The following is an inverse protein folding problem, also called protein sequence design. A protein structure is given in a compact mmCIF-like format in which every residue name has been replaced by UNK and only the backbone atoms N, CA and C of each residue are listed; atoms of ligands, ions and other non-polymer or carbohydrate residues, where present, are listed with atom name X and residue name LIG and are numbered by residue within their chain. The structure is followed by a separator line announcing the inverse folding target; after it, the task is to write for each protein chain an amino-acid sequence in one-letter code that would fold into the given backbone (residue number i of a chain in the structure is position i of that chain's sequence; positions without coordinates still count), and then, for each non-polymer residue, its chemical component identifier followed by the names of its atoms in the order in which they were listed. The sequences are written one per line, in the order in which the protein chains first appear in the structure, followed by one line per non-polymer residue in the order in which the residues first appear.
data_IF_190392628298
#
_entry.id   IF_190392628298
#
_cell.length_a   1.000
_cell.length_b   1.000
_cell.length_c   1.000
_cell.angle_alpha   90.00
_cell.angle_beta   90.00
_cell.angle_gamma   90.00
#
_symmetry.space_group_name_H-M   'P 1'
#
loop_
_entity.id
_entity.type
_entity.pdbx_description
1 polymer ?
#
# COMPACT_ATOMS: atom_id res chain seq x y z
N UNK A 1 14.31 36.78 29.16
CA UNK A 1 14.44 37.16 28.20
C UNK A 1 15.35 36.40 27.08
N UNK A 2 16.81 36.12 27.14
CA UNK A 2 17.56 35.85 26.16
C UNK A 2 17.30 33.75 26.73
N UNK A 3 16.94 33.53 27.78
CA UNK A 3 16.59 31.75 28.37
C UNK A 3 15.44 31.87 27.87
N UNK A 4 14.48 32.50 28.39
CA UNK A 4 13.13 32.10 27.88
C UNK A 4 12.58 31.91 26.04
N UNK A 5 13.75 33.23 25.47
CA UNK A 5 13.27 32.69 23.60
C UNK A 5 14.04 31.42 23.56
N UNK A 6 15.15 31.07 23.97
CA UNK A 6 15.95 29.92 23.79
C UNK A 6 14.95 28.67 23.82
N UNK A 7 14.38 28.69 25.28
CA UNK A 7 13.17 27.46 25.58
C UNK A 7 12.22 27.65 24.64
N UNK A 8 11.51 28.45 24.39
CA UNK A 8 10.47 28.49 23.55
C UNK A 8 10.79 27.88 22.22
N UNK A 9 11.81 28.64 21.74
CA UNK A 9 12.56 27.82 20.42
C UNK A 9 12.45 26.67 20.83
N UNK A 10 12.99 25.77 21.68
CA UNK A 10 13.02 24.52 21.49
C UNK A 10 11.25 23.65 22.04
N UNK A 11 10.81 24.34 22.44
CA UNK A 11 9.61 23.99 22.97
C UNK A 11 8.79 23.36 21.30
N UNK A 12 8.98 24.60 20.77
CA UNK A 12 8.39 25.54 18.98
C UNK A 12 8.90 24.28 18.36
N UNK A 13 9.85 23.56 18.32
CA UNK A 13 10.96 22.59 17.42
C UNK A 13 10.40 21.27 18.09
N UNK A 14 10.13 21.08 19.19
CA UNK A 14 9.57 19.81 19.79
C UNK A 14 8.19 19.60 19.01
N UNK A 15 7.16 20.77 19.02
CA UNK A 15 5.68 20.67 18.98
C UNK A 15 5.80 20.22 17.13
N UNK A 16 6.77 20.92 16.58
CA UNK A 16 7.03 20.88 15.18
C UNK A 16 7.64 19.60 14.61
N UNK A 17 8.36 18.63 15.58
CA UNK A 17 8.85 17.63 15.05
C UNK A 17 7.94 16.39 15.64
N UNK A 18 6.82 16.71 16.62
CA UNK A 18 6.11 15.34 17.18
C UNK A 18 4.24 16.14 16.51
N UNK A 19 4.52 17.35 15.23
CA UNK A 19 3.60 17.28 14.05
C UNK A 19 1.94 17.60 15.06
N UNK A 20 2.70 18.15 16.27
CA UNK A 20 1.22 18.87 16.74
C UNK A 20 0.99 20.33 16.36
N UNK A 21 0.54 21.31 15.65
CA UNK A 21 0.50 22.28 15.11
C UNK A 21 -0.88 22.71 15.93
N UNK A 22 -2.07 22.48 16.25
CA UNK A 22 -2.15 22.92 17.19
C UNK A 22 -2.46 23.61 18.77
N UNK A 23 -1.12 22.43 19.02
CA UNK A 23 -0.58 22.94 20.76
C UNK A 23 0.51 24.12 20.33
N UNK A 24 1.24 24.12 19.07
CA UNK A 24 2.04 24.95 18.88
C UNK A 24 1.44 26.26 18.99
N UNK A 25 0.01 26.80 17.96
CA UNK A 25 -0.55 27.73 17.64
C UNK A 25 -1.12 28.05 19.09
N UNK A 26 -1.77 27.44 19.57
CA UNK A 26 -2.17 27.70 21.36
C UNK A 26 -1.48 28.08 22.10
N UNK A 27 0.20 27.33 22.00
CA UNK A 27 1.54 27.82 22.98
C UNK A 27 1.89 29.53 22.66
N UNK A 28 1.94 29.26 21.25
CA UNK A 28 2.38 30.72 20.42
C UNK A 28 1.07 32.04 21.01
N UNK A 29 -0.56 31.76 21.12
CA UNK A 29 -1.49 32.84 21.12
C UNK A 29 -1.03 32.68 22.94
N UNK A 30 -0.19 32.10 24.01
CA UNK A 30 -0.07 32.38 25.11
C UNK A 30 1.07 33.68 25.45
N UNK A 31 1.62 33.69 24.36
CA UNK A 31 3.01 35.04 24.21
C UNK A 31 2.34 36.40 23.67
N UNK A 32 3.17 37.27 25.09
CA UNK A 32 2.88 38.66 24.36
C UNK A 32 3.73 38.77 23.35
N UNK A 33 2.56 39.82 22.15
CA UNK A 33 2.75 40.56 20.89
C UNK A 33 4.22 41.52 21.22
N UNK A 34 5.16 41.88 20.34
CA UNK A 34 5.28 41.01 18.92
C UNK A 34 5.88 39.65 19.44
N UNK A 35 5.91 38.65 18.96
CA UNK A 35 6.11 37.28 18.91
C UNK A 35 7.29 37.26 18.17
N UNK A 36 8.55 36.28 18.76
CA UNK A 36 10.11 36.73 18.18
C UNK A 36 10.10 36.10 16.89
N UNK A 37 11.24 36.83 16.02
CA UNK A 37 11.30 36.15 14.94
C UNK A 37 11.28 34.52 14.83
N UNK A 38 12.05 34.11 15.29
CA UNK A 38 12.51 32.97 15.66
C UNK A 38 11.53 31.60 15.81
N UNK A 39 10.29 32.19 16.08
CA UNK A 39 9.04 31.82 16.57
C UNK A 39 8.00 31.81 15.71
N UNK A 40 7.98 32.89 15.22
CA UNK A 40 7.42 32.86 13.82
C UNK A 40 7.65 31.70 12.47
N UNK A 41 8.73 31.51 12.49
CA UNK A 41 8.79 30.46 11.27
C UNK A 41 8.07 29.06 11.67
N UNK A 42 7.95 28.91 13.15
CA UNK A 42 7.32 27.81 13.76
C UNK A 42 5.93 27.83 13.88
N UNK A 43 5.64 29.07 13.28
CA UNK A 43 4.00 29.72 13.54
C UNK A 43 3.50 29.35 11.88
N UNK A 44 4.32 29.96 10.90
CA UNK A 44 4.12 29.71 9.66
C UNK A 44 4.13 28.29 9.78
N UNK A 45 4.84 27.25 9.84
CA UNK A 45 4.66 25.94 9.38
C UNK A 45 3.02 25.29 10.29
N UNK A 46 2.71 26.08 11.27
CA UNK A 46 1.72 25.32 11.98
C UNK A 46 0.71 26.14 10.98
N UNK A 47 0.42 27.14 11.10
CA UNK A 47 -0.62 27.58 9.86
C UNK A 47 -0.64 27.01 8.56
N UNK A 48 0.29 26.51 7.84
CA UNK A 48 0.49 25.67 7.06
C UNK A 48 -0.05 24.40 6.97
N UNK A 49 -0.18 23.54 8.23
CA UNK A 49 -0.66 22.17 8.45
C UNK A 49 -2.06 22.58 8.51
N UNK A 50 -2.19 23.94 8.95
CA UNK A 50 -3.78 24.35 8.91
C UNK A 50 -4.49 24.84 7.38
N UNK A 51 -3.88 24.42 6.66
CA UNK A 51 -4.22 25.10 4.66
C UNK A 51 -4.22 26.41 5.19
N UNK A 52 -3.82 27.18 5.74
CA UNK A 52 -3.79 28.87 6.17
C UNK A 52 -2.27 29.34 5.44
N UNK A 53 -2.36 28.67 4.08
CA UNK A 53 -1.25 28.90 3.26
C UNK A 53 -1.00 30.34 2.85
N UNK A 54 -1.76 31.56 2.35
CA UNK A 54 -1.26 32.22 2.47
C UNK A 54 -0.47 33.31 3.44
N UNK A 55 -1.10 33.05 4.65
CA UNK A 55 -1.03 34.00 5.93
C UNK A 55 0.38 33.24 6.22
N UNK A 56 0.42 31.98 6.18
CA UNK A 56 1.58 31.32 6.49
C UNK A 56 2.88 31.95 5.18
N UNK A 57 2.73 32.20 4.56
CA UNK A 57 3.39 32.76 2.78
C UNK A 57 3.94 33.81 3.30
N UNK A 58 2.93 34.93 3.72
CA UNK A 58 2.76 36.26 4.39
C UNK A 58 3.98 36.47 5.21
N UNK A 59 3.44 35.35 6.28
CA UNK A 59 4.34 35.79 7.82
C UNK A 59 5.85 35.21 7.55
N UNK A 60 5.94 34.94 6.38
CA UNK A 60 7.66 34.32 5.95
C UNK A 60 8.24 35.07 5.29
N UNK A 61 7.12 35.92 4.44
CA UNK A 61 7.58 37.20 3.46
C UNK A 61 8.10 38.62 4.53
N UNK A 62 7.38 38.59 5.44
CA UNK A 62 7.88 39.45 6.66
C UNK A 62 8.98 39.19 7.62
N UNK A 63 9.79 38.03 7.12
CA UNK A 63 10.32 37.39 8.25
C UNK A 63 12.07 37.86 6.89
N UNK A 64 11.69 37.98 5.86
CA UNK A 64 12.99 38.25 5.15
C UNK A 64 14.02 39.40 5.16
N UNK A 65 15.17 39.05 5.64
CA UNK A 65 15.96 39.89 6.03
C UNK A 65 16.10 40.09 7.38
N UNK A 66 15.15 39.42 8.36
CA UNK A 66 15.72 39.30 10.02
C UNK A 66 16.41 37.86 10.36
N UNK A 67 17.09 38.15 11.50
CA UNK A 67 17.66 36.65 11.94
C UNK A 67 16.64 35.55 12.45
N UNK A 68 16.77 34.58 11.28
CA UNK A 68 15.35 33.74 11.89
C UNK A 68 16.25 32.15 11.83
N UNK A 69 15.54 31.77 13.32
CA UNK A 69 16.51 30.54 14.03
C UNK A 69 16.71 29.06 13.11
N UNK A 70 15.58 28.97 12.50
CA UNK A 70 15.69 27.65 11.79
C UNK A 70 15.65 27.78 10.19
N UNK A 71 16.85 28.58 9.92
CA UNK A 71 16.57 28.66 8.09
C UNK A 71 16.28 27.40 7.21
N UNK A 72 16.24 26.69 7.88
CA UNK A 72 16.03 25.14 7.00
C UNK A 72 14.43 24.89 6.96
N UNK A 73 13.67 24.91 7.98
CA UNK A 73 12.46 25.07 8.16
C UNK A 73 11.62 26.44 7.70
N UNK A 74 12.35 27.57 7.71
CA UNK A 74 11.40 28.76 7.18
C UNK A 74 11.65 28.26 5.63
N UNK A 75 12.74 28.11 4.91
CA UNK A 75 13.07 27.87 3.45
C UNK A 75 11.97 27.03 2.94
N UNK A 76 12.22 25.65 3.88
CA UNK A 76 11.06 24.31 3.36
C UNK A 76 9.15 24.90 3.50
N UNK A 77 9.02 25.09 4.93
CA UNK A 77 7.55 25.65 4.94
C UNK A 77 7.26 26.95 3.61
N UNK A 78 8.21 27.50 3.54
CA UNK A 78 8.08 28.82 1.73
C UNK A 78 7.99 27.85 0.76
N UNK A 79 8.80 26.99 0.47
CA UNK A 79 8.70 26.02 -0.60
C UNK A 79 7.08 25.48 -0.90
N UNK A 80 6.91 24.89 0.41
CA UNK A 80 5.42 23.96 0.20
C UNK A 80 4.38 25.07 0.00
N UNK A 81 4.20 26.56 0.72
CA UNK A 81 2.82 27.40 0.89
C UNK A 81 3.26 27.99 -0.44
N UNK A 82 4.49 28.23 -1.25
CA UNK A 82 4.72 28.74 -2.52
C UNK A 82 4.05 27.42 -3.75
N UNK A 83 4.26 26.41 -3.14
CA UNK A 83 3.09 25.60 -4.62
C UNK A 83 2.45 25.38 -4.22
N UNK A 84 1.13 25.28 -2.76
CA UNK A 84 0.40 25.58 -2.52
C UNK A 84 -0.56 26.32 -3.33
N UNK A 85 0.04 27.60 -3.40
CA UNK A 85 -0.34 28.87 -4.15
C UNK A 85 -0.16 29.03 -5.30
N UNK A 86 0.08 28.05 -6.09
CA UNK A 86 0.64 28.22 -7.58
C UNK A 86 1.80 29.15 -8.06
N UNK A 87 2.43 29.44 -6.84
CA UNK A 87 3.80 30.38 -7.38
C UNK A 87 4.50 29.91 -7.63
N UNK A 88 5.65 30.55 -8.71
CA UNK A 88 6.68 30.20 -9.12
C UNK A 88 7.51 29.83 -8.25
N UNK A 89 9.37 29.52 -8.58
CA UNK A 89 10.23 29.24 -7.05
C UNK A 89 9.83 28.82 -6.11
N UNK A 90 9.08 27.78 -5.81
CA UNK A 90 8.92 26.38 -4.77
C UNK A 90 10.18 26.11 -4.72
N UNK A 91 10.48 25.23 -5.62
CA UNK A 91 11.61 24.80 -6.04
C UNK A 91 12.80 25.39 -5.79
N UNK A 92 13.39 26.57 -6.00
CA UNK A 92 14.55 27.44 -5.13
C UNK A 92 14.14 27.46 -4.01
N UNK A 93 13.35 27.77 -3.11
CA UNK A 93 12.78 27.55 -1.98
C UNK A 93 13.40 26.03 -0.96
N UNK A 94 13.32 25.35 -1.72
CA UNK A 94 13.70 23.80 -1.30
C UNK A 94 15.38 23.46 -1.34
N UNK A 95 15.78 24.23 -2.39
CA UNK A 95 17.26 23.80 -2.55
C UNK A 95 18.11 24.79 -1.38
N UNK A 96 17.35 26.58 -1.41
CA UNK A 96 18.29 26.78 0.24
C UNK A 96 17.48 26.39 1.29
N UNK A 97 16.69 25.22 1.31
CA UNK A 97 16.32 24.88 2.32
C UNK A 97 17.61 23.56 2.52
N UNK A 98 18.03 22.95 1.61
CA UNK A 98 18.58 21.92 1.75
C UNK A 98 20.27 22.38 2.01
N UNK A 99 20.71 23.17 1.68
CA UNK A 99 21.95 24.64 2.11
C UNK A 99 21.82 24.32 3.55
N UNK A 100 21.06 24.35 4.23
CA UNK A 100 21.01 24.32 6.03
C UNK A 100 20.59 23.22 6.46
N UNK A 101 20.17 22.00 6.04
CA UNK A 101 19.62 20.86 6.83
C UNK A 101 20.44 19.93 6.21
N UNK A 102 20.65 18.92 7.67
CA UNK A 102 21.51 17.78 7.96
C UNK A 102 20.67 16.34 8.55
N UNK A 103 21.57 15.15 7.99
CA UNK A 103 20.75 14.12 9.25
C UNK A 103 19.03 14.33 8.82
N UNK A 104 18.34 13.73 9.87
CA UNK A 104 16.65 13.44 9.33
C UNK A 104 15.88 14.80 8.89
N UNK A 105 16.65 16.20 8.99
CA UNK A 105 15.79 16.60 9.02
C UNK A 105 15.72 17.19 7.73
N UNK A 106 17.22 17.18 6.87
CA UNK A 106 17.25 16.90 5.72
C UNK A 106 16.40 15.97 4.67
N UNK A 107 16.11 14.90 5.26
CA UNK A 107 15.51 13.48 4.89
C UNK A 107 13.79 13.74 4.86
N UNK A 108 13.37 14.91 5.62
CA UNK A 108 12.65 14.89 5.78
C UNK A 108 12.22 16.51 4.82
N UNK A 109 12.57 17.02 4.28
CA UNK A 109 13.06 17.95 3.27
C UNK A 109 12.78 17.33 2.15
N UNK A 110 13.43 16.47 1.85
CA UNK A 110 14.01 15.82 0.18
C UNK A 110 11.87 14.88 0.48
N UNK A 111 11.61 14.29 1.64
CA UNK A 111 9.92 13.60 1.07
C UNK A 111 9.32 14.69 0.69
N UNK A 112 9.36 16.03 1.54
CA UNK A 112 8.22 16.61 0.88
C UNK A 112 8.32 17.54 0.05
N UNK A 113 9.18 17.77 -0.81
CA UNK A 113 10.06 18.57 -2.01
C UNK A 113 9.53 17.16 -2.95
N UNK A 114 9.81 15.73 -2.80
CA UNK A 114 9.71 14.50 -3.87
C UNK A 114 7.85 14.59 -3.97
N UNK A 115 7.41 14.70 -2.71
CA UNK A 115 5.92 14.95 -2.87
C UNK A 115 5.11 15.94 -3.82
N UNK A 116 5.62 17.25 -3.84
CA UNK A 116 5.41 18.41 -3.97
C UNK A 116 6.01 18.24 -5.91
N UNK A 117 7.26 17.43 -6.06
CA UNK A 117 7.55 16.82 -7.58
C UNK A 117 6.40 16.42 -8.13
N UNK A 118 5.83 14.92 -7.32
CA UNK A 118 5.05 14.07 -7.68
C UNK A 118 3.58 14.61 -8.42
N UNK A 119 3.02 15.40 -7.23
CA UNK A 119 2.04 16.35 -7.84
C UNK A 119 1.94 17.26 -8.56
N UNK A 120 3.17 17.93 -9.00
CA UNK A 120 3.59 18.46 -10.19
C UNK A 120 3.76 17.46 -11.47
N UNK A 121 3.65 16.04 -11.53
CA UNK A 121 4.15 15.51 -12.87
C UNK A 121 4.95 15.01 -12.58
N UNK A 122 6.14 15.33 -12.41
CA UNK A 122 7.62 14.95 -11.96
C UNK A 122 8.25 13.82 -11.61
N UNK A 123 7.41 12.86 -12.01
CA UNK A 123 7.51 11.33 -11.05
C UNK A 123 8.92 10.84 -11.01
N UNK A 124 9.48 10.85 -12.04
CA UNK A 124 11.14 10.35 -11.77
C UNK A 124 11.85 11.30 -11.01
N UNK A 125 11.84 12.57 -11.29
CA UNK A 125 12.82 13.29 -10.15
C UNK A 125 11.92 13.15 -8.42
N UNK A 126 10.85 13.22 -8.44
CA UNK A 126 10.38 12.75 -7.01
C UNK A 126 10.92 11.15 -6.83
N UNK A 127 10.97 10.60 -7.38
CA UNK A 127 11.68 9.44 -7.39
C UNK A 127 12.86 8.85 -6.34
N UNK A 128 13.62 9.95 -7.15
CA UNK A 128 15.03 9.86 -7.02
C UNK A 128 15.39 10.80 -5.62
N UNK A 129 14.90 11.74 -5.41
CA UNK A 129 14.00 12.61 -3.90
C UNK A 129 13.88 11.49 -2.96
N UNK A 130 13.18 10.82 -3.38
CA UNK A 130 13.05 9.81 -2.20
C UNK A 130 14.01 8.46 -1.86
N UNK A 131 14.25 8.05 -2.93
CA UNK A 131 15.52 7.38 -2.67
C UNK A 131 16.48 7.97 -1.81
N UNK A 132 16.89 8.98 -2.54
CA UNK A 132 17.91 9.86 -1.30
C UNK A 132 17.38 10.40 -0.15
N UNK A 133 16.35 10.54 0.27
CA UNK A 133 15.46 10.86 1.87
C UNK A 133 15.99 9.24 2.60
N UNK A 134 15.88 8.64 1.60
CA UNK A 134 15.66 7.13 2.93
C UNK A 134 17.14 6.61 3.43
N UNK A 135 18.27 7.26 2.96
CA UNK A 135 19.84 7.10 3.80
C UNK A 135 20.06 8.38 4.93
N UNK A 136 18.69 9.68 5.01
CA UNK A 136 18.48 9.96 6.23
C UNK A 136 17.75 9.79 7.44
N UNK A 137 16.61 8.72 6.97
CA UNK A 137 15.52 8.60 7.58
C UNK A 137 15.70 7.61 8.95
N UNK A 138 16.37 6.57 8.82
CA UNK A 138 16.76 5.62 9.33
C UNK A 138 16.64 5.84 11.07
N UNK A 139 16.49 6.85 11.60
CA UNK A 139 16.08 7.39 12.98
C UNK A 139 14.91 7.94 13.34
N UNK A 140 13.91 8.20 11.66
CA UNK A 140 12.67 8.56 11.85
C UNK A 140 11.71 7.84 11.19
N UNK A 141 11.02 6.69 11.84
CA UNK A 141 10.37 5.83 11.39
C UNK A 141 8.86 6.22 10.95
N UNK A 142 8.42 7.55 11.55
CA UNK A 142 7.20 8.23 10.82
C UNK A 142 7.72 8.47 9.23
N UNK A 143 8.59 9.19 8.96
CA UNK A 143 9.35 9.94 7.69
C UNK A 143 9.59 8.38 6.65
N UNK A 144 10.14 7.32 7.72
CA UNK A 144 10.98 6.61 6.64
C UNK A 144 9.73 5.65 6.00
N UNK A 145 8.64 5.43 6.87
CA UNK A 145 7.55 4.88 6.37
C UNK A 145 6.44 5.26 5.34
N UNK A 146 6.45 6.78 5.33
CA UNK A 146 5.88 7.70 4.58
C UNK A 146 6.68 7.31 2.92
N UNK A 147 8.32 8.02 3.09
CA UNK A 147 9.31 7.54 2.22
C UNK A 147 9.05 6.05 1.32
N UNK A 148 8.84 5.04 1.65
CA UNK A 148 8.69 3.55 1.66
C UNK A 148 7.47 4.10 0.59
N UNK A 149 6.34 3.86 1.49
CA UNK A 149 4.81 4.03 0.84
C UNK A 149 4.67 5.26 -0.18
N UNK A 150 5.50 6.31 -0.28
CA UNK A 150 5.80 6.79 -1.99
C UNK A 150 6.18 6.46 -2.97
N UNK A 151 7.70 5.91 -2.57
CA UNK A 151 7.90 5.19 -3.83
C UNK A 151 7.51 3.85 -4.14
N UNK A 152 6.59 3.38 -3.06
CA UNK A 152 5.74 2.42 -3.61
C UNK A 152 4.89 2.09 -4.48
N UNK A 153 4.34 3.38 -3.78
CA UNK A 153 2.97 3.52 -4.85
C UNK A 153 3.63 4.74 -6.17
N UNK A 154 4.81 5.52 -6.51
CA UNK A 154 5.17 5.82 -7.68
C UNK A 154 5.83 4.68 -9.02
N UNK A 155 6.13 3.43 -7.84
CA UNK A 155 6.93 2.33 -8.78
C UNK A 155 5.73 1.47 -9.14
N UNK A 156 4.50 1.47 -9.06
CA UNK A 156 3.53 0.73 -9.30
C UNK A 156 3.33 -0.11 -10.80
N UNK A 157 3.57 0.85 -11.93
CA UNK A 157 3.16 0.41 -13.09
C UNK A 157 4.30 0.68 -13.75
N UNK A 158 5.54 1.12 -12.70
CA UNK A 158 7.01 0.61 -13.67
C UNK A 158 8.09 -0.60 -13.54
N UNK A 159 7.97 -0.62 -12.19
CA UNK A 159 8.65 -2.08 -11.33
C UNK A 159 7.73 -2.30 -9.87
N UNK A 160 6.76 -3.34 -10.21
CA UNK A 160 5.75 -3.76 -9.36
C UNK A 160 6.17 -4.55 -8.10
N UNK A 161 7.62 -5.17 -8.10
CA UNK A 161 8.57 -5.92 -7.92
C UNK A 161 8.95 -5.05 -6.39
N UNK A 162 9.18 -4.29 -6.97
CA UNK A 162 10.09 -3.28 -6.09
C UNK A 162 8.96 -2.40 -5.48
N UNK A 163 8.04 -1.61 -5.73
CA UNK A 163 7.05 -0.59 -5.30
C UNK A 163 6.58 -1.76 -4.37
N UNK A 164 6.41 -3.26 -4.23
CA UNK A 164 6.01 -4.06 -3.08
C UNK A 164 6.64 -4.85 -1.95
N UNK A 165 8.27 -4.23 -2.74
CA UNK A 165 8.79 -4.45 -1.21
C UNK A 165 8.82 -3.16 -0.80
N UNK A 166 8.89 -2.31 -0.88
CA UNK A 166 8.96 -0.26 -0.77
C UNK A 166 7.52 -0.51 0.76
N UNK A 167 6.09 -0.83 -0.10
CA UNK A 167 4.92 -1.19 0.62
C UNK A 167 5.29 -2.04 1.83
N UNK A 168 5.55 -3.32 1.75
CA UNK A 168 5.87 -4.55 2.42
C UNK A 168 6.43 -3.57 4.31
N UNK A 169 7.83 -2.65 3.75
CA UNK A 169 8.45 -2.55 4.80
C UNK A 169 7.78 -1.09 5.54
N UNK A 170 7.08 -0.59 4.66
CA UNK A 170 6.01 0.55 4.94
C UNK A 170 4.96 -0.16 6.17
N UNK A 171 4.60 -1.41 5.77
CA UNK A 171 3.32 -1.82 6.67
C UNK A 171 4.29 -2.42 7.81
N UNK A 172 5.29 -2.88 7.45
CA UNK A 172 6.29 -3.32 9.12
C UNK A 172 6.76 -1.87 9.57
N UNK A 173 7.03 -0.99 9.13
CA UNK A 173 7.79 0.00 9.82
C UNK A 173 6.41 1.08 10.89
N UNK A 174 4.97 0.87 10.25
CA UNK A 174 3.73 1.34 10.64
C UNK A 174 3.14 0.75 12.11
N UNK A 175 4.08 -0.51 12.30
CA UNK A 175 3.85 -1.19 13.61
C UNK A 175 4.08 -0.63 14.50
N UNK A 176 5.18 -0.05 14.41
CA UNK A 176 6.10 0.89 15.89
C UNK A 176 4.53 2.12 16.03
N UNK A 177 4.62 2.50 17.32
CA UNK A 177 3.61 3.69 17.68
C UNK A 177 3.48 4.75 17.03
N UNK A 178 5.12 5.21 16.92
CA UNK A 178 4.88 7.05 16.18
C UNK A 178 4.77 6.80 14.60
N UNK A 179 4.26 5.32 13.78
CA UNK A 179 3.67 5.32 12.49
C UNK A 179 2.77 4.76 12.46
N UNK A 180 2.25 4.26 13.40
CA UNK A 180 0.86 3.37 13.26
C UNK A 180 -0.25 4.44 12.32
N UNK A 181 -0.01 6.02 12.35
CA UNK A 181 -0.74 6.46 11.43
C UNK A 181 -0.59 6.25 9.81
N UNK A 182 0.72 6.10 9.32
CA UNK A 182 0.80 5.19 8.01
C UNK A 182 -0.17 3.89 7.63
N UNK A 183 -0.38 3.37 9.10
CA UNK A 183 -0.57 1.92 8.41
C UNK A 183 -1.53 1.53 7.22
N UNK A 184 -2.76 2.21 7.61
CA UNK A 184 -3.79 2.25 6.41
C UNK A 184 -3.31 2.55 5.48
N UNK A 185 -2.62 3.76 4.44
CA UNK A 185 -2.12 3.96 4.08
C UNK A 185 -1.26 3.10 2.97
N UNK A 186 -0.22 2.40 3.70
CA UNK A 186 0.80 1.46 3.50
C UNK A 186 0.14 0.29 3.35
N UNK A 187 -0.75 -0.58 3.80
CA UNK A 187 -2.27 -1.43 3.24
C UNK A 187 -2.67 -0.91 2.06
N UNK A 188 -3.12 0.08 1.88
CA UNK A 188 -3.86 0.59 0.63
C UNK A 188 -2.85 0.28 -0.27
N UNK A 189 -1.62 1.23 -0.36
CA UNK A 189 -0.87 1.01 -1.55
C UNK A 189 -0.41 -0.97 -1.38
N UNK A 190 -0.01 -1.43 -0.74
CA UNK A 190 -0.29 -2.73 -0.64
C UNK A 190 -1.00 -3.56 -1.80
N UNK A 191 -2.43 -3.25 -0.86
CA UNK A 191 -3.61 -4.04 -1.84
C UNK A 191 -3.22 -3.36 -3.63
N UNK A 192 -3.01 -1.91 -3.80
CA UNK A 192 -3.07 -1.73 -4.80
C UNK A 192 -1.87 -2.36 -6.04
N UNK A 193 -0.77 -2.30 -5.31
CA UNK A 193 0.49 -3.53 -6.18
C UNK A 193 -0.13 -4.98 -6.07
N UNK A 194 -0.75 -5.37 -5.34
CA UNK A 194 -1.24 -6.79 -5.70
C UNK A 194 -2.52 -6.74 -6.66
N UNK A 195 -2.86 -5.87 -6.54
CA UNK A 195 -4.03 -5.62 -7.90
C UNK A 195 -3.51 -5.70 -9.14
N UNK A 196 -2.50 -5.02 -9.38
CA UNK A 196 -1.62 -5.04 -10.15
C UNK A 196 -0.75 -6.20 -11.00
N UNK A 197 -0.58 -6.72 -10.62
CA UNK A 197 0.00 -8.20 -10.53
C UNK A 197 -1.13 -9.03 -10.44
N UNK A 198 -2.78 -8.72 -10.85
CA UNK A 198 -3.75 -9.75 -10.82
C UNK A 198 -4.42 -10.89 -9.90
N UNK A 199 -3.28 -10.19 -8.22
CA UNK A 199 -3.34 -10.80 -7.27
C UNK A 199 -4.96 -10.42 -6.48
N UNK A 200 -5.94 -10.16 -7.27
CA UNK A 200 -7.12 -9.82 -6.62
C UNK A 200 -7.90 -10.02 -5.24
N UNK A 201 -7.65 -11.46 -4.99
CA UNK A 201 -7.75 -11.62 -3.80
C UNK A 201 -6.70 -11.44 -2.72
N UNK A 202 -5.44 -11.59 -2.74
CA UNK A 202 -4.42 -11.12 -2.15
C UNK A 202 -4.82 -9.56 -1.80
N UNK A 203 -5.14 -8.37 -2.69
CA UNK A 203 -5.51 -6.57 -2.99
C UNK A 203 -6.83 -7.12 -2.21
N UNK A 204 -7.29 -7.76 -1.79
CA UNK A 204 -9.28 -7.91 -0.89
C UNK A 204 -8.54 -7.68 0.28
N UNK A 205 -7.55 -8.94 0.77
CA UNK A 205 -6.88 -8.71 2.19
C UNK A 205 -6.41 -7.90 2.61
N UNK A 206 -5.35 -7.33 1.56
CA UNK A 206 -4.95 -5.83 2.02
C UNK A 206 -5.61 -4.86 2.30
N UNK A 207 -7.01 -4.30 1.22
CA UNK A 207 -7.75 -3.20 1.78
C UNK A 207 -8.78 -3.88 2.63
N UNK A 208 -9.06 -5.23 2.63
CA UNK A 208 -9.86 -5.23 4.06
C UNK A 208 -8.94 -4.72 5.58
N UNK A 209 -7.82 -5.50 5.81
CA UNK A 209 -7.13 -4.89 7.19
C UNK A 209 -7.02 -3.04 7.01
N UNK A 210 -6.50 -2.64 5.48
CA UNK A 210 -6.55 -1.36 5.89
C UNK A 210 -7.86 -0.33 6.44
N UNK A 211 -9.37 -0.87 5.81
CA UNK A 211 -10.25 -0.49 6.62
C UNK A 211 -10.51 -0.40 7.90
N UNK A 212 -9.77 -1.85 8.47
CA UNK A 212 -9.51 -2.36 10.08
C UNK A 212 -9.04 -1.03 11.09
N UNK A 213 -8.16 -0.92 10.57
CA UNK A 213 -6.84 -0.08 10.44
C UNK A 213 -6.96 1.51 10.63
N UNK A 214 -7.61 1.94 9.65
CA UNK A 214 -8.30 3.40 9.32
C UNK A 214 -8.19 3.56 10.21
N UNK A 215 -7.62 4.73 10.40
CA UNK A 215 -8.14 5.76 11.87
C UNK A 215 -9.17 7.20 11.83
N UNK A 216 -8.17 7.82 10.43
CA UNK A 216 -8.71 9.04 9.44
C UNK A 216 -10.15 8.37 8.40
N UNK A 217 -10.42 9.63 8.00
CA UNK A 217 -12.11 9.43 6.84
C UNK A 217 -11.42 9.55 6.06
N UNK A 218 -10.40 9.78 5.35
CA UNK A 218 -9.64 9.82 3.84
C UNK A 218 -9.02 8.38 3.60
N UNK A 219 -8.17 7.55 5.01
CA UNK A 219 -7.70 6.26 4.79
C UNK A 219 -8.34 5.62 4.48
N UNK A 220 -9.72 5.57 5.13
CA UNK A 220 -11.35 4.80 5.18
C UNK A 220 -11.40 4.63 3.81
N UNK A 221 -12.10 6.11 3.23
CA UNK A 221 -11.99 5.76 2.01
C UNK A 221 -11.29 5.05 0.88
N UNK A 222 -9.87 5.62 0.81
CA UNK A 222 -9.41 5.27 -0.21
C UNK A 222 -9.07 3.62 0.02
N UNK A 223 -9.35 2.93 1.36
CA UNK A 223 -9.63 1.59 1.61
C UNK A 223 -10.68 1.07 0.82
N UNK A 224 -11.76 1.43 1.46
CA UNK A 224 -13.24 1.07 0.76
C UNK A 224 -13.12 1.18 -1.04
N UNK A 225 -12.43 2.62 -1.65
CA UNK A 225 -12.79 1.88 -2.71
C UNK A 225 -11.41 1.36 -3.58
N UNK A 226 -10.63 0.99 -3.30
CA UNK A 226 -9.64 0.08 -3.72
C UNK A 226 -10.07 -1.23 -3.10
N UNK A 227 -10.64 -1.45 -2.31
CA UNK A 227 -11.65 -2.90 -1.73
C UNK A 227 -13.05 -3.16 -3.02
N UNK A 228 -13.42 -1.85 -3.35
CA UNK A 228 -14.70 -1.67 -4.19
C UNK A 228 -14.32 -1.95 -5.62
N UNK A 229 -13.34 -1.14 -6.20
CA UNK A 229 -12.69 -1.62 -7.33
C UNK A 229 -12.00 -2.93 -7.79
N UNK A 230 -11.64 -3.64 -6.76
CA UNK A 230 -11.00 -4.91 -6.88
C UNK A 230 -11.99 -6.10 -6.59
N UNK A 231 -13.30 -5.81 -6.17
CA UNK A 231 -14.45 -6.70 -6.09
C UNK A 231 -14.92 -6.51 -7.94
N UNK A 232 -15.05 -5.29 -8.33
CA UNK A 232 -15.65 -5.18 -9.51
C UNK A 232 -14.74 -6.35 -10.45
N UNK A 233 -13.11 -6.07 -10.17
CA UNK A 233 -12.30 -6.55 -11.50
C UNK A 233 -12.59 -8.46 -11.02
N UNK A 234 -13.13 -8.86 -9.83
CA UNK A 234 -13.55 -10.11 -9.64
C UNK A 234 -14.82 -10.76 -9.75
N UNK A 235 -15.68 -9.13 -10.63
CA UNK A 235 -17.00 -9.77 -11.25
C UNK A 235 -18.06 -9.84 -9.80
N UNK A 236 -17.64 -9.36 -8.50
CA UNK A 236 -18.94 -9.42 -7.43
C UNK A 236 -19.51 -8.03 -7.15
N UNK A 237 -20.20 -7.55 -8.20
CA UNK A 237 -20.65 -6.48 -8.61
C UNK A 237 -21.52 -5.47 -7.68
N UNK A 238 -22.25 -6.51 -7.10
CA UNK A 238 -23.22 -5.97 -5.59
C UNK A 238 -22.37 -5.67 -4.46
N UNK A 239 -21.30 -6.59 -4.47
CA UNK A 239 -20.41 -6.15 -3.10
C UNK A 239 -19.60 -4.87 -3.50
N UNK A 240 -19.09 -5.27 -4.96
CA UNK A 240 -18.54 -3.26 -5.26
C UNK A 240 -19.06 -2.25 -5.42
N UNK A 241 -20.77 -1.99 -5.80
CA UNK A 241 -21.22 -1.25 -5.50
C UNK A 241 -21.49 -0.84 -4.10
N UNK A 242 -21.93 -1.77 -2.89
CA UNK A 242 -21.58 -1.10 -2.01
C UNK A 242 -20.80 -0.63 -1.14
N UNK A 243 -19.31 -0.98 -1.53
CA UNK A 243 -18.09 -1.00 -1.04
C UNK A 243 -18.11 0.78 -1.85
N UNK A 244 -18.27 0.77 -3.16
CA UNK A 244 -17.70 2.33 -3.78
C UNK A 244 -18.75 3.54 -2.99
N UNK A 245 -19.86 2.75 -2.75
CA UNK A 245 -21.41 3.88 -1.79
C UNK A 245 -21.06 4.60 -0.55
N UNK A 246 -20.21 3.05 0.00
CA UNK A 246 -20.05 3.85 1.60
C UNK A 246 -18.98 4.88 1.07
N UNK A 247 -17.86 4.41 0.23
CA UNK A 247 -16.61 5.14 0.28
C UNK A 247 -17.20 6.26 -0.40
N UNK A 248 -18.15 6.74 -1.34
CA UNK A 248 -18.75 7.88 -1.28
C UNK A 248 -19.67 8.82 -0.04
N UNK A 249 -19.79 8.05 0.25
CA UNK A 249 -20.59 8.87 1.82
C UNK A 249 -20.29 9.00 3.02
N UNK A 250 -18.60 8.73 2.67
CA UNK A 250 -18.05 9.11 3.86
C UNK A 250 -17.32 10.97 3.03
N UNK A 251 -17.74 11.08 1.84
CA UNK A 251 -17.35 12.26 1.49
C UNK A 251 -18.07 12.67 0.25
N UNK A 252 -18.97 13.44 0.60
CA UNK A 252 -19.81 14.03 -0.47
C UNK A 252 -19.47 14.98 -1.32
N UNK A 253 -18.18 15.88 -1.36
CA UNK A 253 -18.18 16.64 -1.94
C UNK A 253 -18.16 16.34 -2.88
N UNK A 254 -17.77 17.66 -4.05
CA UNK A 254 -17.69 17.57 -5.25
C UNK A 254 -15.77 16.72 -5.67
N UNK A 255 -15.03 17.27 -4.65
CA UNK A 255 -13.71 16.70 -4.37
C UNK A 255 -13.68 15.44 -4.82
N UNK A 256 -14.42 14.76 -3.95
CA UNK A 256 -14.85 13.07 -4.37
C UNK A 256 -15.28 12.40 -5.08
N UNK A 257 -16.29 13.35 -5.80
CA UNK A 257 -16.55 13.04 -6.98
C UNK A 257 -16.39 12.31 -8.26
N UNK A 258 -15.02 12.02 -8.28
CA UNK A 258 -13.92 10.86 -8.95
C UNK A 258 -14.58 9.33 -8.49
N UNK A 259 -15.24 9.06 -7.48
CA UNK A 259 -16.27 7.69 -7.11
C UNK A 259 -17.13 7.83 -7.70
N UNK A 260 -17.75 8.51 -8.43
CA UNK A 260 -18.93 8.27 -9.32
C UNK A 260 -18.74 7.75 -10.73
N UNK A 261 -17.34 7.65 -11.07
CA UNK A 261 -17.26 7.18 -12.15
C UNK A 261 -16.99 5.90 -12.21
N UNK A 262 -16.36 5.23 -10.85
CA UNK A 262 -16.07 4.08 -10.70
C UNK A 262 -17.63 3.10 -10.19
N UNK A 263 -18.58 4.10 -9.83
CA UNK A 263 -20.06 3.45 -9.72
C UNK A 263 -20.98 3.63 -10.95
N UNK A 264 -20.44 4.68 -11.81
CA UNK A 264 -21.17 4.22 -13.18
C UNK A 264 -20.54 2.99 -14.07
N UNK A 265 -19.22 2.79 -13.44
CA UNK A 265 -18.92 1.36 -14.41
C UNK A 265 -19.82 -0.17 -13.84
N UNK A 266 -19.45 0.34 -12.24
CA UNK A 266 -20.43 -0.99 -11.99
C UNK A 266 -21.78 -1.52 -12.11
N UNK A 267 -22.30 0.07 -12.04
CA UNK A 267 -23.80 0.04 -12.47
C UNK A 267 -24.22 -0.54 -13.84
N UNK A 268 -22.79 0.31 -15.11
CA UNK A 268 -23.43 -0.23 -16.04
C UNK A 268 -23.09 -1.89 -16.30
N UNK A 269 -22.38 -2.73 -15.64
CA UNK A 269 -21.80 -3.67 -15.64
C UNK A 269 -22.98 -4.62 -14.96
N UNK A 270 -24.12 -3.91 -14.08
CA UNK A 270 -25.21 -4.50 -13.43
C UNK A 270 -26.47 -4.71 -14.23
N UNK A 271 -26.37 -4.00 -15.41
CA UNK A 271 -27.56 -3.87 -16.65
C UNK A 271 -28.28 -2.52 -16.26
N UNK A 272 -27.71 -1.38 -15.06
CA UNK A 272 -28.54 -0.27 -15.03
C UNK A 272 -27.89 1.03 -15.70
N UNK A 273 -27.68 0.71 -16.81
CA UNK A 273 -27.11 2.11 -18.38
C UNK A 273 -27.90 3.41 -17.71
N UNK A 274 -29.40 3.35 -17.30
CA UNK A 274 -29.68 5.01 -16.84
C UNK A 274 -29.24 4.79 -15.35
N UNK A 275 -28.42 4.14 -14.31
CA UNK A 275 -27.91 4.98 -12.98
C UNK A 275 -26.61 4.63 -13.66
N UNK A 276 -25.69 4.49 -14.42
CA UNK A 276 -24.86 4.27 -14.98
C UNK A 276 -24.77 5.65 -15.34
N UNK A 277 -25.32 6.26 -16.63
CA UNK A 277 -25.62 7.59 -17.08
C UNK A 277 -25.32 8.86 -15.91
N UNK A 278 -26.48 8.37 -14.88
CA UNK A 278 -26.37 9.65 -13.75
C UNK A 278 -25.51 9.37 -12.90
N UNK A 279 -24.58 8.59 -12.80
CA UNK A 279 -23.69 8.46 -11.70
C UNK A 279 -22.15 9.25 -12.55
N UNK A 280 -22.58 8.97 -13.65
CA UNK A 280 -21.56 9.70 -15.15
C UNK A 280 -21.32 10.90 -14.70
N UNK A 281 -22.11 11.51 -14.92
CA UNK A 281 -22.88 13.22 -15.30
C UNK A 281 -22.42 13.93 -13.63
N UNK A 282 -22.92 12.74 -12.62
CA UNK A 282 -22.41 13.67 -11.17
C UNK A 282 -20.61 12.77 -10.93
N UNK A 283 -19.74 12.59 -11.44
CA UNK A 283 -18.75 12.90 -11.35
C UNK A 283 -17.86 14.08 -12.08
N UNK A 284 -17.58 15.18 -11.52
CA UNK A 284 -17.45 16.62 -12.02
C UNK A 284 -15.57 16.50 -12.23
N UNK A 285 -15.06 15.82 -11.10
CA UNK A 285 -13.48 16.42 -10.80
C UNK A 285 -13.33 14.39 -10.93
N UNK A 286 -12.40 14.72 -12.30
CA UNK A 286 -11.70 13.59 -12.12
C UNK A 286 -10.03 13.84 -12.59
N UNK A 287 -9.29 12.93 -11.85
CA UNK A 287 -8.00 12.81 -11.97
C UNK A 287 -7.73 11.91 -14.00
N UNK A 288 -6.89 11.64 -13.72
CA UNK A 288 -6.34 10.35 -14.49
C UNK A 288 -6.97 9.60 -14.97
N UNK A 289 -7.13 8.68 -14.07
CA UNK A 289 -8.04 7.31 -13.75
C UNK A 289 -9.57 7.58 -14.32
N UNK A 290 -9.92 8.24 -13.43
CA UNK A 290 -11.38 8.66 -13.65
C UNK A 290 -11.68 9.01 -14.63
N UNK A 291 -10.89 9.99 -15.49
CA UNK A 291 -10.67 10.34 -16.89
C UNK A 291 -11.00 9.26 -17.70
N UNK A 292 -10.28 7.79 -17.84
CA UNK A 292 -10.09 6.65 -18.19
C UNK A 292 -11.46 5.80 -18.20
N UNK A 293 -11.87 5.54 -16.88
CA UNK A 293 -13.20 4.82 -16.40
C UNK A 293 -14.54 5.89 -16.76
N UNK A 294 -14.03 7.02 -17.31
CA UNK A 294 -15.66 8.15 -17.79
C UNK A 294 -15.51 7.22 -19.28
N UNK A 295 -14.15 7.49 -19.72
CA UNK A 295 -14.33 7.38 -21.52
C UNK A 295 -14.78 5.63 -21.73
N UNK A 296 -14.04 4.65 -21.07
CA UNK A 296 -14.87 3.56 -21.40
C UNK A 296 -16.32 2.92 -20.62
N UNK A 297 -16.74 3.72 -19.78
CA UNK A 297 -18.28 4.03 -19.48
C UNK A 297 -19.43 4.45 -20.88
N UNK A 298 -18.80 5.28 -21.08
CA UNK A 298 -18.76 6.33 -22.07
C UNK A 298 -18.95 5.33 -23.39
N UNK A 299 -17.83 4.70 -23.90
CA UNK A 299 -17.94 3.62 -25.22
C UNK A 299 -18.95 2.45 -24.85
N UNK A 300 -18.81 1.96 -23.43
CA UNK A 300 -19.77 1.15 -23.35
C UNK A 300 -21.24 1.48 -23.17
N UNK A 301 -21.40 2.34 -23.18
CA UNK A 301 -22.65 2.99 -22.79
C UNK A 301 -23.32 3.35 -24.50
N UNK A 302 -22.45 3.81 -25.31
CA UNK A 302 -22.68 4.56 -26.58
C UNK A 302 -22.70 3.43 -27.71
N UNK A 303 -23.22 3.68 -28.76
CA UNK A 303 -22.76 2.68 -30.29
C UNK A 303 -21.53 2.35 -30.32
N UNK A 304 -21.33 0.93 -31.22
CA UNK A 304 -20.12 0.40 -31.11
C UNK A 304 -19.46 1.32 -32.16
N UNK A 305 -20.07 2.01 -32.97
CA UNK A 305 -18.82 2.65 -34.46
C UNK A 305 -18.67 3.77 -33.20
N UNK A 306 -19.03 4.36 -32.34
CA UNK A 306 -18.24 5.28 -31.50
C UNK A 306 -17.02 4.84 -30.32
N UNK A 307 -17.40 3.96 -30.49
CA UNK A 307 -16.87 3.38 -29.04
C UNK A 307 -15.16 3.61 -29.07
N UNK A 308 -14.58 3.04 -30.79
CA UNK A 308 -12.92 3.77 -31.25
C UNK A 308 -13.02 4.58 -30.61
N UNK A 309 -13.57 5.61 -31.34
CA UNK A 309 -13.27 7.43 -31.04
C UNK A 309 -13.11 7.84 -29.23
N UNK A 310 -14.22 7.35 -28.31
CA UNK A 310 -14.10 7.17 -27.21
C UNK A 310 -12.89 6.74 -26.62
N UNK A 311 -11.96 5.61 -27.12
CA UNK A 311 -10.93 4.97 -26.88
C UNK A 311 -9.73 5.80 -26.85
N UNK A 312 -9.71 6.34 -28.39
CA UNK A 312 -8.30 7.01 -28.91
C UNK A 312 -7.29 7.20 -28.33
N UNK A 313 -6.16 6.86 -28.06
CA UNK A 313 -4.87 7.24 -27.40
C UNK A 313 -4.83 6.51 -26.25
N UNK A 314 -5.94 5.63 -25.75
CA UNK A 314 -5.69 4.37 -24.92
C UNK A 314 -5.04 3.41 -24.79
N UNK A 315 -3.88 3.50 -24.48
CA UNK A 315 -3.05 2.70 -24.45
C UNK A 315 -3.33 1.00 -23.50
N UNK A 316 -3.62 -0.07 -24.12
CA UNK A 316 -4.06 -1.32 -23.57
C UNK A 316 -3.25 -2.00 -22.86
N UNK A 317 -2.65 -2.11 -22.70
CA UNK A 317 -1.42 -2.69 -21.87
C UNK A 317 -0.82 -1.86 -20.21
N UNK A 318 -1.28 -0.72 -20.55
CA UNK A 318 -1.01 0.24 -19.02
C UNK A 318 -2.00 -0.04 -17.90
N UNK A 319 -2.02 0.00 -16.36
CA UNK A 319 -2.12 -0.81 -15.56
C UNK A 319 -4.18 -0.09 -16.01
N UNK A 320 -4.14 0.82 -15.61
CA UNK A 320 -5.80 1.36 -15.61
C UNK A 320 -6.78 0.77 -16.59
N UNK A 321 -6.31 1.16 -17.60
CA UNK A 321 -6.71 1.10 -18.88
C UNK A 321 -6.69 -0.41 -19.15
N UNK A 322 -5.63 -1.55 -19.14
CA UNK A 322 -6.26 -2.70 -19.23
C UNK A 322 -7.25 -3.30 -17.91
N UNK A 323 -7.16 -2.57 -16.88
CA UNK A 323 -8.12 -3.17 -15.78
C UNK A 323 -9.44 -2.54 -16.06
N UNK A 324 -9.52 -1.57 -16.67
CA UNK A 324 -10.97 -1.26 -16.85
C UNK A 324 -11.53 -1.95 -18.01
N UNK A 325 -10.92 -2.08 -19.14
CA UNK A 325 -11.20 -3.29 -20.44
C UNK A 325 -11.43 -4.89 -20.00
N UNK A 326 -10.77 -5.48 -18.75
CA UNK A 326 -10.99 -6.44 -18.43
C UNK A 326 -12.57 -6.56 -17.87
N UNK A 327 -12.93 -5.43 -17.45
CA UNK A 327 -14.21 -5.01 -16.98
C UNK A 327 -15.32 -5.01 -18.19
N UNK A 328 -15.03 -5.32 -19.40
CA UNK A 328 -15.67 -4.39 -20.84
C UNK A 328 -15.27 -5.57 -21.73
N UNK A 329 -15.38 -7.02 -22.03
CA UNK A 329 -14.72 -7.63 -22.97
C UNK A 329 -14.83 -7.37 -24.30
N UNK A 330 -16.30 -6.76 -24.50
CA UNK A 330 -16.39 -6.15 -26.21
C UNK A 330 -15.66 -5.12 -26.22
N UNK A 331 -15.41 -3.93 -25.55
CA UNK A 331 -14.48 -2.81 -25.68
C UNK A 331 -12.91 -3.55 -25.99
N UNK A 332 -13.23 -4.62 -24.85
CA UNK A 332 -11.25 -5.30 -24.53
C UNK A 332 -10.92 -5.91 -26.21
N UNK A 333 -11.84 -6.30 -26.71
CA UNK A 333 -11.79 -7.21 -28.15
C UNK A 333 -11.60 -6.26 -29.31
N UNK A 334 -12.52 -5.26 -29.21
CA UNK A 334 -12.32 -3.98 -30.20
C UNK A 334 -11.10 -3.54 -30.00
N UNK A 335 -10.07 -3.15 -29.40
CA UNK A 335 -8.65 -3.09 -29.13
C UNK A 335 -7.50 -3.84 -29.21
N UNK A 336 -8.00 -4.66 -29.38
CA UNK A 336 -6.78 -5.92 -29.15
C UNK A 336 -6.44 -6.56 -27.81
N UNK A 337 -6.54 -5.92 -26.54
CA UNK A 337 -5.97 -5.76 -26.06
C UNK A 337 -5.66 -7.04 -25.10
N UNK A 338 -4.55 -7.51 -24.15
CA UNK A 338 -4.65 -8.86 -24.21
C UNK A 338 -5.49 -8.91 -22.66
N UNK A 339 -5.81 -10.47 -22.50
CA UNK A 339 -6.33 -10.80 -20.83
C UNK A 339 -5.66 -10.27 -19.70
N UNK A 340 -6.74 -9.98 -18.60
CA UNK A 340 -6.21 -9.91 -17.69
C UNK A 340 -6.67 -11.39 -17.22
N UNK A 341 -5.84 -12.26 -17.01
CA UNK A 341 -6.10 -13.80 -16.23
C UNK A 341 -5.94 -13.36 -15.18
N UNK A 342 -6.43 -13.85 -14.13
CA UNK A 342 -6.26 -13.78 -12.81
C UNK A 342 -5.06 -14.45 -12.86
N UNK A 343 -3.81 -13.88 -12.02
CA UNK A 343 -2.75 -15.10 -12.25
C UNK A 343 -2.95 -16.47 -11.45
N UNK A 344 -2.81 -17.42 -12.58
CA UNK A 344 -2.45 -19.05 -11.72
C UNK A 344 -1.39 -18.59 -10.93
N UNK A 345 -2.19 -18.70 -9.33
CA UNK A 345 -0.48 -18.85 -8.35
C UNK A 345 0.47 -20.05 -8.68
N UNK A 346 1.63 -19.32 -9.07
CA UNK A 346 2.61 -20.29 -8.49
C UNK A 346 3.31 -20.31 -7.56
N UNK A 347 3.41 -21.48 -6.21
CA UNK A 347 4.07 -21.28 -5.51
C UNK A 347 5.29 -21.95 -5.47
N UNK A 348 6.29 -21.42 -4.88
CA UNK A 348 7.60 -22.18 -4.94
C UNK A 348 8.12 -22.80 -3.59
N UNK A 349 8.36 -23.40 -2.99
CA UNK A 349 8.84 -24.19 -1.56
C UNK A 349 9.73 -24.62 -1.58
N UNK A 350 10.69 -24.20 -0.91
CA UNK A 350 12.28 -24.77 -0.97
C UNK A 350 12.30 -25.13 0.71
N UNK A 351 12.02 -26.68 1.20
CA UNK A 351 12.11 -26.74 2.25
C UNK A 351 13.64 -27.43 2.89
N UNK A 352 14.54 -27.03 1.85
CA UNK A 352 16.00 -27.15 2.33
C UNK A 352 16.95 -26.06 3.30
N UNK A 353 17.42 -26.22 4.22
CA UNK A 353 17.78 -24.92 5.43
C UNK A 353 16.52 -24.06 5.78
N UNK A 354 16.50 -23.15 5.67
CA UNK A 354 15.10 -22.40 6.25
C UNK A 354 13.95 -22.43 5.66
N UNK A 355 13.25 -22.58 5.64
CA UNK A 355 11.62 -22.80 4.79
C UNK A 355 11.67 -21.22 3.88
N UNK A 356 11.86 -21.43 2.76
CA UNK A 356 11.28 -20.53 2.20
C UNK A 356 10.55 -20.66 1.27
N UNK A 357 9.34 -20.21 1.03
CA UNK A 357 8.07 -19.89 0.02
C UNK A 357 7.67 -18.55 -0.41
N UNK A 358 7.73 -19.18 -2.02
CA UNK A 358 7.56 -17.93 -2.83
C UNK A 358 6.19 -17.75 -3.44
N UNK A 359 5.41 -17.19 -3.59
CA UNK A 359 4.29 -17.06 -4.39
C UNK A 359 4.70 -15.79 -5.54
N UNK A 360 4.34 -16.07 -6.74
CA UNK A 360 4.29 -15.43 -8.41
C UNK A 360 5.94 -15.09 -7.91
N UNK A 361 7.08 -15.87 -7.63
CA UNK A 361 8.85 -15.22 -7.67
C UNK A 361 8.97 -14.61 -6.08
N UNK A 362 7.87 -13.97 -5.28
CA UNK A 362 7.92 -12.87 -4.29
C UNK A 362 7.67 -14.11 -2.77
N UNK A 363 8.83 -13.68 -1.91
CA UNK A 363 8.50 -14.64 -0.60
C UNK A 363 7.53 -14.05 0.47
N UNK A 364 7.76 -15.32 1.18
CA UNK A 364 6.10 -15.45 1.40
C UNK A 364 6.65 -15.06 3.25
N UNK A 365 5.91 -14.52 3.91
CA UNK A 365 6.65 -14.23 5.47
C UNK A 365 5.80 -15.43 6.21
N UNK A 366 6.31 -16.47 5.87
CA UNK A 366 6.09 -17.78 6.52
C UNK A 366 7.00 -17.85 7.60
N UNK A 367 6.96 -18.07 9.04
CA UNK A 367 8.35 -18.59 9.89
C UNK A 367 8.74 -19.26 9.46
N UNK A 368 9.99 -19.66 9.54
CA UNK A 368 10.54 -20.94 8.82
C UNK A 368 10.07 -22.45 9.74
N UNK A 369 10.19 -22.00 11.38
CA UNK A 369 9.87 -23.01 12.53
C UNK A 369 8.27 -22.69 13.36
N UNK A 370 7.47 -22.37 11.91
CA UNK A 370 6.37 -22.25 12.52
C UNK A 370 5.12 -23.06 11.75
N UNK A 371 4.25 -23.51 12.39
CA UNK A 371 2.70 -24.19 12.17
C UNK A 371 2.62 -24.43 10.55
N UNK A 372 2.18 -22.97 10.30
CA UNK A 372 1.71 -22.71 9.26
C UNK A 372 2.75 -23.81 7.98
N UNK A 373 4.09 -22.84 7.93
CA UNK A 373 4.89 -23.45 7.38
C UNK A 373 5.38 -25.27 7.34
N UNK A 374 4.82 -25.62 8.35
CA UNK A 374 5.32 -27.44 8.66
C UNK A 374 4.02 -27.75 7.87
N UNK A 375 2.87 -27.14 8.19
CA UNK A 375 1.55 -27.93 7.34
C UNK A 375 1.62 -27.47 6.11
N UNK A 376 1.99 -26.25 5.77
CA UNK A 376 2.19 -26.08 4.00
C UNK A 376 3.39 -27.80 3.70
N UNK A 377 4.35 -27.69 4.04
CA UNK A 377 5.04 -28.81 3.55
C UNK A 377 5.14 -30.19 3.89
N UNK A 378 3.97 -30.35 5.07
CA UNK A 378 3.05 -31.62 5.35
C UNK A 378 2.58 -31.93 4.09
N UNK A 379 1.47 -31.37 3.80
CA UNK A 379 0.68 -31.42 2.26
C UNK A 379 1.13 -31.50 1.71
N UNK A 380 2.20 -30.66 1.22
CA UNK A 380 2.92 -31.35 -0.37
C UNK A 380 3.55 -32.37 -0.15
N UNK A 381 4.41 -32.93 0.81
CA UNK A 381 4.66 -34.44 1.18
C UNK A 381 3.61 -35.21 1.19
N UNK A 382 2.56 -35.12 1.57
CA UNK A 382 1.52 -36.25 0.83
C UNK A 382 0.51 -35.63 -0.45
N UNK A 383 1.73 -35.15 -1.34
CA UNK A 383 0.83 -35.19 -2.73
C UNK A 383 -0.34 -34.12 -2.80
N UNK A 384 -0.22 -32.95 -1.56
CA UNK A 384 -1.16 -31.56 -1.91
C UNK A 384 -2.20 -32.08 -0.81
N UNK A 385 -2.95 -33.26 0.14
CA UNK A 385 -3.41 -32.92 0.84
C UNK A 385 -3.19 -34.39 1.93
N UNK A 386 -4.13 -34.20 3.05
CA UNK A 386 -4.47 -35.06 4.06
C UNK A 386 -5.14 -34.73 5.13
N UNK A 387 -5.94 -35.62 5.52
CA UNK A 387 -6.59 -36.08 6.62
C UNK A 387 -7.02 -35.17 8.14
N UNK A 388 -7.56 -34.63 8.56
CA UNK A 388 -7.55 -34.24 9.16
C UNK A 388 -7.20 -35.25 10.43
N UNK A 389 -7.34 -35.94 11.21
CA UNK A 389 -6.44 -37.08 12.24
C UNK A 389 -5.42 -37.01 11.78
N UNK A 390 -4.59 -37.55 10.63
CA UNK A 390 -3.52 -37.45 9.87
C UNK A 390 -2.86 -36.20 9.83
N UNK A 391 -3.31 -34.94 9.92
CA UNK A 391 -2.82 -33.64 10.54
C UNK A 391 -2.73 -34.00 11.92
N UNK A 392 -4.00 -34.14 12.86
CA UNK A 392 -3.70 -33.67 14.16
C UNK A 392 -2.45 -34.85 14.88
N UNK A 393 -2.39 -35.90 14.44
CA UNK A 393 -1.18 -36.91 14.95
C UNK A 393 -0.10 -36.56 14.75
N UNK A 394 0.47 -35.85 13.55
CA UNK A 394 1.72 -35.84 13.09
C UNK A 394 2.11 -34.38 13.75
N UNK A 395 0.96 -33.39 13.62
CA UNK A 395 1.29 -31.91 13.98
C UNK A 395 1.43 -31.54 15.16
N UNK A 396 0.20 -32.28 16.00
CA UNK A 396 -0.06 -32.10 17.51
C UNK A 396 -0.10 -33.10 17.86
N UNK A 397 0.27 -33.05 19.70
CA UNK A 397 0.18 -34.04 20.34
C UNK A 397 -0.77 -34.92 21.16
N UNK A 398 -1.90 -34.34 21.13
CA UNK A 398 -3.03 -35.02 22.04
C UNK A 398 -4.10 -34.41 21.36
N UNK A 399 -4.80 -35.41 20.34
CA UNK A 399 -6.00 -35.16 19.36
C UNK A 399 -7.69 -34.90 19.85
N UNK A 400 -7.33 -33.72 20.63
CA UNK A 400 -8.02 -32.87 21.38
C UNK A 400 -9.24 -32.14 20.94
N UNK A 401 -10.07 -31.82 20.94
CA UNK A 401 -11.08 -30.42 20.34
C UNK A 401 -10.33 -28.88 20.35
N UNK A 402 -9.45 -29.05 20.75
CA UNK A 402 -8.48 -27.54 21.03
C UNK A 402 -7.81 -27.57 19.92
N UNK A 403 -7.01 -28.91 19.39
CA UNK A 403 -6.83 -29.10 18.61
C UNK A 403 -6.97 -29.02 16.53
N UNK A 404 -8.29 -29.39 16.95
CA UNK A 404 -8.98 -29.31 15.79
C UNK A 404 -8.97 -28.02 15.51
N UNK A 405 -9.75 -26.77 16.70
CA UNK A 405 -9.54 -25.65 16.47
C UNK A 405 -8.13 -24.79 16.21
N UNK A 406 -6.89 -25.72 17.10
CA UNK A 406 -5.98 -24.70 16.28
C UNK A 406 -5.10 -25.23 15.38
N UNK A 407 -5.33 -26.48 14.29
CA UNK A 407 -5.31 -26.41 12.92
C UNK A 407 -6.37 -25.88 12.10
N UNK A 408 -7.40 -25.40 12.36
CA UNK A 408 -7.56 -24.65 11.19
C UNK A 408 -6.97 -23.19 11.81
N UNK A 409 -7.38 -22.71 12.72
CA UNK A 409 -6.05 -21.24 13.26
C UNK A 409 -4.69 -21.45 11.92
N UNK A 410 -3.97 -22.39 11.86
CA UNK A 410 -3.01 -22.59 11.40
C UNK A 410 -3.28 -22.39 10.25
N UNK A 411 -4.25 -23.43 9.56
CA UNK A 411 -4.70 -22.90 8.08
C UNK A 411 -5.21 -21.81 7.53
N UNK A 412 -6.04 -21.05 8.68
CA UNK A 412 -6.09 -19.74 8.28
C UNK A 412 -4.85 -18.93 8.33
N UNK A 413 -4.00 -19.01 9.15
CA UNK A 413 -2.78 -18.11 9.06
C UNK A 413 -1.88 -18.45 7.92
N UNK A 414 -2.18 -19.41 7.34
CA UNK A 414 -1.45 -20.23 6.10
C UNK A 414 -2.34 -19.42 5.13
N UNK A 415 -3.60 -19.85 5.23
CA UNK A 415 -4.36 -18.97 3.77
C UNK A 415 -3.60 -17.08 3.92
N UNK A 416 -3.73 -16.44 4.82
CA UNK A 416 -3.41 -15.17 5.15
C UNK A 416 -1.80 -15.15 4.76
N UNK A 417 -1.27 -16.18 4.66
CA UNK A 417 0.35 -15.57 4.49
C UNK A 417 0.61 -15.88 2.87
N UNK A 418 -0.13 -16.65 2.20
CA UNK A 418 -0.12 -17.25 1.49
C UNK A 418 -0.53 -16.15 0.39
N UNK A 419 -2.24 -15.44 0.98
CA UNK A 419 -2.69 -14.78 0.31
C UNK A 419 -3.96 -14.84 -0.35
N UNK A 420 -4.67 -15.82 -0.74
CA UNK A 420 -5.84 -16.04 -1.27
C UNK A 420 -6.92 -17.75 -0.41
N UNK A 421 -8.00 -17.42 0.19
CA UNK A 421 -8.84 -17.93 0.72
C UNK A 421 -8.87 -19.59 0.15
N UNK A 422 -8.60 -19.74 -1.19
CA UNK A 422 -8.39 -21.30 -1.16
C UNK A 422 -7.12 -21.73 -1.94
N UNK A 423 -6.13 -21.09 -0.79
CA UNK A 423 -5.01 -21.80 -1.04
C UNK A 423 -4.98 -22.99 -0.67
N UNK A 424 -5.49 -23.43 0.70
CA UNK A 424 -5.91 -24.40 1.62
C UNK A 424 -7.42 -24.26 1.72
N UNK A 425 -8.16 -25.31 0.98
CA UNK A 425 -9.33 -25.99 1.01
C UNK A 425 -9.58 -26.87 1.73
N UNK A 426 -10.95 -27.12 2.58
CA UNK A 426 -11.42 -27.96 3.69
C UNK A 426 -12.70 -29.17 2.98
N UNK A 427 -12.51 -29.98 2.87
CA UNK A 427 -14.04 -30.89 2.11
C UNK A 427 -14.08 -32.25 3.03
N UNK A 428 -15.11 -32.21 3.57
CA UNK A 428 -15.07 -33.82 4.23
C UNK A 428 -13.92 -34.21 4.89
N UNK A 429 -13.26 -33.29 6.18
CA UNK A 429 -12.05 -33.44 6.82
C UNK A 429 -10.95 -33.33 5.93
N UNK A 430 -10.97 -33.49 4.76
CA UNK A 430 -9.41 -33.16 4.09
C UNK A 430 -9.05 -31.93 3.80
N UNK A 431 -8.14 -31.78 4.38
CA UNK A 431 -7.52 -30.05 3.93
C UNK A 431 -6.48 -30.77 2.49
N UNK A 432 -6.84 -30.03 1.51
CA UNK A 432 -6.05 -29.68 0.55
C UNK A 432 -5.41 -28.13 -0.10
N UNK A 433 -4.43 -28.73 -0.37
CA UNK A 433 -3.97 -27.26 -1.66
C UNK A 433 -4.41 -26.71 -2.84
N UNK A 434 -5.00 -25.50 -3.25
CA UNK A 434 -5.54 -25.29 -4.38
C UNK A 434 -4.95 -26.10 -5.74
N UNK A 435 -5.84 -26.80 -6.02
CA UNK A 435 -5.50 -27.66 -7.59
C UNK A 435 -5.64 -26.57 -8.29
N UNK A 436 -6.07 -25.25 -8.75
CA UNK A 436 -5.79 -24.43 -9.50
C UNK A 436 -4.48 -24.14 -9.65
N UNK A 437 -3.72 -23.73 -8.40
CA UNK A 437 -2.23 -22.97 -8.24
C UNK A 437 -0.83 -23.90 -8.64
N UNK A 438 -0.54 -23.58 -9.56
CA UNK A 438 0.92 -24.84 -9.37
C UNK A 438 1.93 -24.47 -9.12
N UNK A 439 2.41 -26.23 -7.85
CA UNK A 439 2.83 -26.04 -6.89
C UNK A 439 4.16 -26.35 -7.14
N UNK A 440 5.21 -26.17 -7.09
CA UNK A 440 6.53 -26.28 -7.67
C UNK A 440 7.63 -26.35 -6.45
N UNK A 441 7.62 -27.98 -6.10
CA UNK A 441 7.83 -28.32 -4.39
C UNK A 441 9.42 -29.17 -4.43
N UNK A 442 10.63 -28.43 -4.16
CA UNK A 442 11.69 -28.85 -4.21
C UNK A 442 11.62 -30.34 -3.16
N UNK A 443 11.66 -31.33 -3.94
CA UNK A 443 11.72 -32.73 -3.13
C UNK A 443 13.10 -33.65 -3.03
N UNK A 444 14.06 -32.81 -3.26
CA UNK A 444 15.55 -33.24 -3.51
C UNK A 444 16.24 -31.96 -2.76
N UNK A 445 17.20 -32.23 -2.41
CA UNK A 445 18.49 -30.85 -1.59
C UNK A 445 19.56 -31.37 -3.25
N UNK A 446 19.56 -29.49 -3.36
CA UNK A 446 20.50 -29.34 -4.29
C UNK A 446 21.95 -29.76 -3.75
N UNK A 447 22.97 -29.45 -4.51
CA UNK A 447 24.02 -29.48 -3.29
C UNK A 447 24.88 -28.43 -3.08
N UNK A 448 24.94 -28.58 -1.95
CA UNK A 448 25.33 -27.88 -0.80
C UNK A 448 23.82 -27.10 -0.15
N UNK A 449 22.67 -27.69 -0.21
CA UNK A 449 21.80 -27.45 0.61
C UNK A 449 22.00 -27.66 2.21
N UNK A 450 21.26 -26.73 2.82
CA UNK A 450 20.99 -27.05 4.28
C UNK A 450 19.97 -28.33 4.64
N UNK A 451 20.38 -28.70 6.06
CA UNK A 451 19.47 -29.89 6.26
C UNK A 451 17.62 -29.46 6.01
N UNK A 452 16.32 -30.65 5.94
CA UNK A 452 15.18 -30.24 4.86
C UNK A 452 14.92 -29.42 6.78
N UNK A 453 14.38 -28.90 6.46
CA UNK A 453 13.21 -27.99 7.36
C UNK A 453 14.23 -27.46 8.32
N UNK A 454 15.31 -26.65 8.83
CA UNK A 454 15.83 -26.39 9.39
C UNK A 454 15.18 -25.97 10.99
N UNK A 455 15.48 -26.57 12.42
CA UNK A 455 14.75 -26.30 13.68
C UNK A 455 13.89 -26.99 14.15
N UNK A 456 13.37 -26.66 15.22
CA UNK A 456 12.35 -27.44 16.14
C UNK A 456 10.81 -27.84 15.30
N UNK A 457 10.26 -29.69 15.31
CA UNK A 457 9.37 -29.63 14.26
C UNK A 457 9.20 -30.47 14.86
N UNK A 458 7.78 -31.63 14.47
CA UNK A 458 7.04 -32.35 15.22
C UNK A 458 8.10 -33.65 14.33
N UNK A 459 7.51 -35.06 14.88
CA UNK A 459 8.62 -36.12 14.75
C UNK A 459 8.51 -36.55 12.65
N UNK A 460 7.60 -36.14 12.40
CA UNK A 460 7.73 -36.87 10.80
C UNK A 460 9.01 -36.11 10.55
N UNK A 461 9.32 -34.44 10.66
CA UNK A 461 10.21 -33.79 10.16
C UNK A 461 11.27 -34.55 10.47
N UNK A 462 11.68 -34.92 11.60
CA UNK A 462 13.20 -35.68 12.25
C UNK A 462 13.12 -37.01 11.18
N UNK A 463 11.99 -38.10 10.91
CA UNK A 463 11.67 -39.25 10.40
C UNK A 463 12.03 -39.02 8.54
N UNK A 464 11.94 -37.45 8.30
CA UNK A 464 11.99 -37.58 6.87
C UNK A 464 13.34 -37.11 6.70
N UNK A 465 13.97 -36.59 7.69
CA UNK A 465 15.62 -35.76 7.48
C UNK A 465 16.18 -37.24 7.27
N UNK A 466 16.22 -38.00 8.73
CA UNK A 466 16.58 -39.60 8.45
C UNK A 466 16.51 -40.31 7.17
N UNK A 467 15.29 -40.38 6.82
CA UNK A 467 15.25 -40.79 4.84
C UNK A 467 15.82 -40.37 4.27
N UNK A 468 15.76 -38.93 4.37
CA UNK A 468 17.33 -38.07 3.13
C UNK A 468 18.40 -38.37 3.03
N UNK A 469 19.00 -38.51 4.28
CA UNK A 469 20.18 -38.85 4.28
C UNK A 469 20.58 -40.14 4.01
N UNK A 470 19.64 -41.33 4.23
CA UNK A 470 20.00 -42.68 3.72
C UNK A 470 19.59 -42.40 2.35
N UNK A 471 19.01 -41.68 1.78
CA UNK A 471 19.23 -41.33 0.16
C UNK A 471 20.89 -41.30 -0.30
N UNK A 472 20.97 -40.11 -0.11
CA UNK A 472 22.12 -39.30 0.24
C UNK A 472 23.88 -39.90 -0.62
N UNK A 473 23.68 -40.81 0.92
CA UNK A 473 24.78 -42.07 1.09
C UNK A 473 24.54 -43.15 0.03
N UNK A 474 23.74 -43.21 -0.47
CA UNK A 474 23.95 -44.38 -1.83
C UNK A 474 23.56 -43.93 -3.01
N UNK A 475 23.25 -42.96 -3.31
CA UNK A 475 23.97 -41.97 -4.97
C UNK A 475 25.27 -41.25 -4.60
#
# INVERSE_FOLDING_TARGET
MQREVSFGQLYAAALCRSRQADRLLAYLETLTPPIPPALQTYRAWALLRKERYAEALGQLEALQGCEVGDRGLYWRTKGEALFRLGRADWHQAFLKAREHLKGSALGRCLVDEGGLLYLAGQRSAARVLWGEALAYLRDDPYYLAWTRHSLGMALINDRPEEAEAHLLEAVRLSRKAVAREFQARALCGLGAVRRAFGEWERALSSYREAIRVARERDDRQQALWGYGHTLRLLGRLEEALAQLTLARELDPSPATSWLNADIAAVRLMLGDARGAREALSQALSLGERGKIVRRVVQAALGPAEAARSWLEGLEPTKLWVREELHCFPELRALLAAPELGGQRYWVEVNPFGALEVRVNGRPVPISPTGRPGELLVFLLENGGSAGVEQLLDQLYRDNRPQERKALWETAERLRRALGWKGSVRVRGGVYRLDPEAKWVYRDRPPPGAGEFMVGHYANWVQERRHSLNWVIERD
#
